data_IF_137264118008
#
_entry.id   IF_137264118008
#
_cell.length_a   1.000
_cell.length_b   1.000
_cell.length_c   1.000
_cell.angle_alpha   90.00
_cell.angle_beta   90.00
_cell.angle_gamma   90.00
#
_symmetry.space_group_name_H-M   'P 1'
#
loop_
_entity.id
_entity.type
_entity.pdbx_description
1 polymer ?
#
# COMPACT_ATOMS: atom_id res chain seq x y z
N UNK A 1 20.72 1.72 28.04
CA UNK A 1 18.94 2.36 28.40
C UNK A 1 19.00 3.18 27.33
N UNK A 2 17.84 3.21 26.49
CA UNK A 2 17.53 4.00 25.64
C UNK A 2 16.84 5.25 25.98
N UNK A 3 17.12 6.32 25.52
CA UNK A 3 16.58 7.37 26.32
C UNK A 3 15.33 7.91 25.73
N UNK A 4 14.27 8.56 27.01
CA UNK A 4 12.73 8.82 25.97
C UNK A 4 12.75 10.13 25.55
N UNK A 5 12.69 10.05 24.40
CA UNK A 5 12.10 11.17 23.94
C UNK A 5 10.98 11.67 23.51
N UNK A 6 10.63 13.18 23.82
CA UNK A 6 9.31 13.42 23.10
C UNK A 6 9.11 13.52 21.88
N UNK A 7 7.28 13.88 21.44
CA UNK A 7 7.07 13.34 19.83
C UNK A 7 7.37 14.57 19.33
N UNK A 8 7.99 14.73 17.93
CA UNK A 8 8.05 16.02 17.13
C UNK A 8 6.88 16.10 16.76
N UNK A 9 5.93 16.98 16.59
CA UNK A 9 4.80 17.27 16.06
C UNK A 9 4.72 18.01 14.52
N UNK A 10 4.25 18.51 13.52
CA UNK A 10 4.16 19.72 12.55
C UNK A 10 3.17 19.52 11.81
N UNK A 11 3.02 20.59 11.49
CA UNK A 11 2.08 20.99 10.14
C UNK A 11 2.58 22.03 9.23
N UNK A 12 2.56 21.75 7.98
CA UNK A 12 2.90 22.37 6.88
C UNK A 12 1.78 22.11 5.77
N UNK A 13 1.94 23.41 4.35
CA UNK A 13 0.93 24.21 3.64
C UNK A 13 1.41 22.55 2.42
N UNK A 14 0.20 22.05 1.47
CA UNK A 14 0.22 21.48 0.63
C UNK A 14 1.97 22.14 -0.61
N UNK A 15 2.85 21.04 -0.93
CA UNK A 15 3.40 21.45 -2.04
C UNK A 15 4.85 21.95 -1.67
N UNK A 16 4.91 22.31 0.02
CA UNK A 16 5.72 22.90 0.45
C UNK A 16 6.55 21.92 1.03
N UNK A 17 8.13 22.50 1.60
CA UNK A 17 8.86 21.72 2.19
C UNK A 17 9.14 22.43 3.76
N UNK A 18 9.29 21.68 4.62
CA UNK A 18 9.29 21.78 5.91
C UNK A 18 11.10 21.03 6.28
N UNK A 19 11.79 22.09 6.85
CA UNK A 19 12.34 21.44 7.62
C UNK A 19 12.66 21.10 9.02
N UNK A 20 13.16 19.76 9.42
CA UNK A 20 12.62 19.46 11.05
C UNK A 20 13.98 18.65 11.43
N UNK A 21 14.00 19.94 12.85
CA UNK A 21 15.05 19.43 13.41
C UNK A 21 15.34 18.15 14.45
N UNK A 22 15.60 17.05 14.09
CA UNK A 22 15.44 15.80 14.91
C UNK A 22 16.10 15.93 16.74
N UNK A 23 16.15 15.17 17.41
CA UNK A 23 16.28 15.43 18.86
C UNK A 23 18.08 14.92 19.04
N UNK A 24 18.61 14.27 17.57
CA UNK A 24 20.51 14.04 17.84
C UNK A 24 21.19 15.00 16.64
N UNK A 25 20.14 16.37 16.54
CA UNK A 25 20.69 17.50 15.67
C UNK A 25 20.68 17.32 14.40
N UNK A 26 20.21 16.18 13.43
CA UNK A 26 20.11 15.45 12.00
C UNK A 26 19.14 16.65 11.60
N UNK A 27 18.40 16.85 10.36
CA UNK A 27 17.66 17.73 9.76
C UNK A 27 16.96 16.67 8.92
N UNK A 28 15.39 16.16 9.22
CA UNK A 28 14.65 16.14 8.04
C UNK A 28 13.74 17.33 6.92
N UNK A 29 13.79 17.07 5.61
CA UNK A 29 13.00 18.08 4.42
C UNK A 29 12.04 17.18 4.23
N UNK A 30 10.62 17.32 4.99
CA UNK A 30 9.63 16.90 4.87
C UNK A 30 9.02 17.54 3.35
N UNK A 31 8.75 16.54 2.33
CA UNK A 31 8.05 17.52 1.43
C UNK A 31 6.64 17.29 1.20
N UNK A 32 5.68 18.03 1.12
CA UNK A 32 4.27 17.73 1.28
C UNK A 32 3.61 17.75 -0.54
N UNK A 33 3.14 16.59 -0.82
CA UNK A 33 2.84 16.93 -1.82
C UNK A 33 1.76 18.01 -1.96
N UNK A 34 1.72 18.74 -3.76
CA UNK A 34 0.50 20.04 -3.86
C UNK A 34 -0.70 19.01 -4.15
N UNK A 35 -1.49 20.20 -3.92
CA UNK A 35 -2.99 19.58 -4.09
C UNK A 35 -3.30 19.08 -5.41
N UNK A 36 -2.72 19.85 -6.48
CA UNK A 36 -2.95 19.40 -7.99
C UNK A 36 -2.25 17.83 -8.75
N UNK A 37 -1.46 17.35 -7.68
CA UNK A 37 -0.71 16.32 -8.04
C UNK A 37 -1.51 14.86 -8.27
N UNK A 38 -1.20 14.57 -9.39
CA UNK A 38 -1.86 13.39 -9.82
C UNK A 38 -1.58 12.13 -9.77
N UNK A 39 -2.29 11.17 -8.69
CA UNK A 39 -2.06 10.01 -7.95
C UNK A 39 -2.20 8.71 -9.15
N UNK A 40 -2.84 9.06 -9.82
CA UNK A 40 -3.14 7.91 -11.03
C UNK A 40 -1.69 7.53 -11.89
N UNK A 41 -0.57 8.21 -12.03
CA UNK A 41 0.38 8.07 -13.02
C UNK A 41 1.65 7.55 -11.91
N UNK A 42 1.83 6.35 -12.60
CA UNK A 42 3.04 5.44 -11.48
C UNK A 42 4.20 5.99 -12.10
N UNK A 43 4.74 6.44 -12.89
CA UNK A 43 5.56 6.61 -13.39
C UNK A 43 5.72 7.60 -13.11
N UNK A 44 4.90 8.81 -13.14
CA UNK A 44 5.35 9.84 -12.00
C UNK A 44 5.68 10.18 -11.07
N UNK A 45 4.91 9.32 -9.81
CA UNK A 45 4.67 9.01 -8.78
C UNK A 45 6.51 8.65 -8.43
N UNK A 46 6.63 7.66 -9.29
CA UNK A 46 8.29 6.94 -9.25
C UNK A 46 9.12 7.76 -9.05
N UNK A 47 9.40 8.73 -10.58
CA UNK A 47 10.21 9.73 -10.64
C UNK A 47 10.21 10.54 -9.71
N UNK A 48 8.86 11.11 -9.65
CA UNK A 48 9.10 12.09 -8.16
C UNK A 48 9.51 11.86 -7.07
N UNK A 49 9.47 10.54 -6.42
CA UNK A 49 10.08 9.80 -5.25
C UNK A 49 11.87 10.18 -5.41
N UNK A 50 12.22 9.79 -6.84
CA UNK A 50 13.79 9.54 -7.07
C UNK A 50 14.24 11.07 -7.07
N UNK A 51 13.67 12.01 -7.90
CA UNK A 51 14.09 13.27 -8.24
C UNK A 51 13.95 14.26 -6.87
N UNK A 52 12.96 14.03 -5.84
CA UNK A 52 13.14 14.75 -4.41
C UNK A 52 14.12 14.20 -3.90
N UNK A 53 14.10 12.80 -3.45
CA UNK A 53 15.34 11.82 -2.67
C UNK A 53 16.43 11.91 -3.09
N UNK A 54 16.70 12.71 -4.41
CA UNK A 54 18.21 12.66 -4.89
C UNK A 54 18.07 14.34 -4.35
N UNK A 55 17.03 14.96 -3.87
CA UNK A 55 17.50 16.21 -3.29
C UNK A 55 17.28 16.34 -2.01
N UNK A 56 17.74 15.29 -1.40
CA UNK A 56 17.38 15.12 0.41
C UNK A 56 16.01 15.29 0.81
N UNK A 57 15.05 15.45 0.04
CA UNK A 57 13.37 15.78 0.28
C UNK A 57 12.89 14.20 0.87
N UNK A 58 11.95 13.96 1.73
CA UNK A 58 11.55 12.87 2.15
C UNK A 58 9.94 13.48 1.37
N UNK A 59 9.09 12.64 0.69
CA UNK A 59 7.93 13.26 0.15
C UNK A 59 6.82 12.60 1.23
N UNK A 60 5.68 13.07 1.44
CA UNK A 60 4.42 12.53 2.17
C UNK A 60 3.38 13.08 1.43
N UNK A 61 2.54 12.43 1.73
CA UNK A 61 1.10 12.51 1.37
C UNK A 61 0.77 11.06 0.89
N UNK A 62 -0.84 10.95 -0.31
CA UNK A 62 -1.20 10.27 -0.82
C UNK A 62 -0.15 9.99 -2.83
N UNK A 63 1.01 9.19 -2.65
CA UNK A 63 1.68 9.42 -3.71
C UNK A 63 1.29 8.58 -5.13
N UNK A 64 0.19 7.63 -4.69
CA UNK A 64 0.10 6.44 -6.02
C UNK A 64 -1.49 5.65 -5.85
N UNK A 65 -2.22 5.94 -6.35
CA UNK A 65 -3.35 5.21 -6.06
C UNK A 65 -3.76 4.54 -7.65
N UNK A 66 -3.99 3.72 -8.02
CA UNK A 66 -4.34 2.33 -8.90
C UNK A 66 -5.53 3.04 -9.37
N UNK A 67 -6.11 3.43 -10.40
CA UNK A 67 -7.21 3.47 -10.85
C UNK A 67 -8.37 3.05 -10.87
N UNK A 68 -7.92 1.36 -11.22
CA UNK A 68 -8.75 0.49 -11.13
C UNK A 68 -8.13 -0.62 -10.14
N UNK A 69 -8.00 -0.31 -8.77
CA UNK A 69 -8.04 -1.49 -7.92
C UNK A 69 -8.36 -3.08 -8.35
N UNK A 70 -8.03 -3.72 -7.99
CA UNK A 70 -8.62 -5.26 -8.23
C UNK A 70 -8.38 -5.97 -6.30
N UNK A 71 -9.21 -6.40 -6.19
CA UNK A 71 -9.35 -7.00 -4.76
C UNK A 71 -8.60 -7.98 -4.72
N UNK A 72 -8.11 -8.55 -3.32
CA UNK A 72 -7.06 -9.83 -3.62
C UNK A 72 -7.93 -10.99 -3.90
N UNK A 73 -9.14 -11.10 -3.56
CA UNK A 73 -10.27 -12.48 -3.40
C UNK A 73 -10.36 -12.48 -5.08
N UNK A 74 -10.38 -11.60 -5.66
CA UNK A 74 -10.62 -11.35 -7.52
C UNK A 74 -9.71 -11.89 -8.35
N UNK A 75 -8.92 -10.94 -7.62
CA UNK A 75 -7.02 -11.50 -8.60
C UNK A 75 -6.99 -12.52 -7.92
N UNK A 76 -7.00 -13.17 -7.28
CA UNK A 76 -6.83 -14.90 -7.31
C UNK A 76 -7.65 -16.35 -7.42
N UNK A 77 -8.94 -15.85 -7.92
CA UNK A 77 -10.22 -16.31 -8.63
C UNK A 77 -10.78 -16.97 -7.03
N UNK A 78 -10.99 -16.29 -6.46
CA UNK A 78 -11.01 -17.17 -4.67
C UNK A 78 -12.27 -16.99 -4.71
N UNK A 79 -13.27 -17.73 -3.58
CA UNK A 79 -14.60 -17.71 -3.11
C UNK A 79 -14.73 -16.41 -2.34
N UNK A 80 -15.63 -16.02 -2.22
CA UNK A 80 -16.33 -14.58 -1.81
C UNK A 80 -15.98 -14.62 0.06
N UNK A 81 -16.40 -16.12 0.48
CA UNK A 81 -16.68 -16.66 1.66
C UNK A 81 -14.73 -16.47 2.44
N UNK A 82 -14.49 -15.89 2.99
CA UNK A 82 -13.23 -15.93 4.06
C UNK A 82 -13.01 -17.38 4.58
N UNK A 83 -11.79 -17.88 3.87
CA UNK A 83 -10.96 -19.22 4.32
C UNK A 83 -11.68 -19.83 5.79
N UNK A 84 -11.46 -18.84 6.20
CA UNK A 84 -11.43 -19.26 8.27
C UNK A 84 -12.92 -19.79 8.46
N UNK A 85 -13.30 -19.44 7.35
CA UNK A 85 -15.18 -19.43 7.75
C UNK A 85 -15.79 -21.10 6.90
N UNK A 86 -14.72 -20.91 6.05
CA UNK A 86 -14.91 -22.50 5.27
C UNK A 86 -14.89 -23.85 6.24
N UNK A 87 -16.28 -24.68 6.28
CA UNK A 87 -16.21 -26.29 6.62
C UNK A 87 -15.63 -27.02 6.15
N UNK A 88 -14.89 -27.94 6.97
CA UNK A 88 -14.62 -29.39 5.86
C UNK A 88 -15.30 -29.42 4.60
N UNK A 89 -16.82 -29.58 4.93
CA UNK A 89 -17.97 -30.40 3.60
C UNK A 89 -17.73 -29.54 2.46
N UNK A 90 -17.49 -27.97 2.69
CA UNK A 90 -17.62 -26.88 1.87
C UNK A 90 -16.02 -27.26 1.00
N UNK A 91 -14.79 -28.03 1.89
CA UNK A 91 -13.21 -28.27 1.54
C UNK A 91 -13.11 -29.02 0.67
N UNK A 92 -13.97 -30.25 0.97
CA UNK A 92 -14.06 -31.86 0.58
C UNK A 92 -15.27 -31.80 -0.10
N UNK A 93 -15.29 -31.89 -1.61
CA UNK A 93 -16.06 -32.40 -2.50
C UNK A 93 -16.58 -33.34 -2.47
N UNK A 94 -15.84 -34.57 -1.50
CA UNK A 94 -16.45 -35.94 -1.62
C UNK A 94 -16.64 -36.77 -3.12
N UNK A 95 -16.26 -37.90 -2.73
CA UNK A 95 -16.19 -39.10 -3.95
C UNK A 95 -17.11 -38.85 -5.07
N UNK A 96 -18.14 -38.32 -4.89
CA UNK A 96 -19.55 -38.38 -5.65
C UNK A 96 -19.21 -37.02 -6.12
N UNK A 97 -18.11 -36.01 -5.96
CA UNK A 97 -18.01 -34.83 -7.08
C UNK A 97 -17.00 -35.01 -7.60
N UNK A 98 -16.00 -35.85 -7.23
CA UNK A 98 -14.65 -36.20 -7.48
C UNK A 98 -15.17 -36.99 -8.68
N UNK A 99 -15.81 -38.24 -9.03
CA UNK A 99 -16.53 -38.78 -10.09
C UNK A 99 -17.23 -38.41 -11.26
N UNK A 100 -17.74 -37.23 -10.81
CA UNK A 100 -18.15 -36.64 -11.93
C UNK A 100 -17.57 -35.34 -12.64
N UNK A 101 -16.27 -35.20 -11.71
CA UNK A 101 -15.43 -34.42 -12.58
C UNK A 101 -14.76 -35.60 -13.43
N UNK A 102 -14.10 -36.34 -12.92
CA UNK A 102 -13.34 -37.29 -14.02
C UNK A 102 -14.06 -37.97 -14.79
N UNK A 103 -15.25 -37.89 -15.13
CA UNK A 103 -16.11 -37.97 -16.37
C UNK A 103 -16.61 -37.05 -17.36
N UNK A 104 -16.62 -35.82 -16.88
CA UNK A 104 -16.82 -34.97 -17.49
C UNK A 104 -15.34 -34.05 -18.40
N UNK A 105 -14.28 -35.06 -17.98
CA UNK A 105 -12.81 -34.85 -18.36
C UNK A 105 -12.11 -35.74 -19.57
N UNK A 106 -13.10 -37.24 -19.80
CA UNK A 106 -12.79 -37.96 -20.39
C UNK A 106 -13.69 -37.84 -21.57
#
# INVERSE_FOLDING_TARGET
>A
MIPIREAISTEYEAGTVREIVQHDGSVLRLRKLADDYDVHDRVAAMNFLYQRGAAGELVTGLLYLHPDPEDLHEHLDTVEVSFNRLTEKELVPGAAALERFNEALR
#
